data_IF_429717041146
#
_entry.id   IF_429717041146
#
_cell.length_a   1.000
_cell.length_b   1.000
_cell.length_c   1.000
_cell.angle_alpha   90.00
_cell.angle_beta   90.00
_cell.angle_gamma   90.00
#
_symmetry.space_group_name_H-M   'P 1'
#
loop_
_entity.id
_entity.type
_entity.pdbx_description
1 polymer ?
#
# COMPACT_ATOMS: atom_id res chain seq x y z
N UNK A 1 8.64 22.50 8.74
CA UNK A 1 8.48 21.24 9.29
C UNK A 1 7.59 21.29 10.46
N UNK A 2 7.89 21.91 11.83
CA UNK A 2 6.96 21.93 12.65
C UNK A 2 5.54 22.33 12.78
N UNK A 3 5.41 23.23 12.15
CA UNK A 3 3.82 23.87 11.39
C UNK A 3 3.31 22.93 10.64
N UNK A 4 3.72 22.15 9.49
CA UNK A 4 3.11 21.35 8.66
C UNK A 4 2.99 20.06 9.61
N UNK A 5 4.06 19.38 10.30
CA UNK A 5 3.15 17.87 10.92
C UNK A 5 2.36 18.26 11.76
N UNK A 6 1.95 19.30 12.35
CA UNK A 6 1.36 19.36 13.00
C UNK A 6 0.05 19.41 12.89
N UNK A 7 0.16 21.00 11.56
CA UNK A 7 -1.49 20.78 11.01
C UNK A 7 -1.88 19.45 10.53
N UNK A 8 -0.45 18.17 9.94
CA UNK A 8 -1.34 17.12 9.34
C UNK A 8 -1.81 16.22 10.76
N UNK A 9 -1.15 16.60 11.53
CA UNK A 9 -1.41 15.64 12.78
C UNK A 9 -3.10 16.04 13.36
N UNK A 10 -3.23 17.27 13.46
CA UNK A 10 -4.43 17.92 13.45
C UNK A 10 -5.49 17.90 12.17
N UNK A 11 -5.60 17.98 11.43
CA UNK A 11 -6.47 17.64 9.69
C UNK A 11 -6.54 16.64 9.94
N UNK A 12 -5.57 15.48 10.40
CA UNK A 12 -5.95 13.79 10.29
C UNK A 12 -6.85 14.00 11.77
N UNK A 13 -6.70 14.47 12.65
CA UNK A 13 -7.35 14.30 14.15
C UNK A 13 -8.72 14.82 13.80
N UNK A 14 -8.82 16.00 12.91
CA UNK A 14 -10.27 16.54 12.67
C UNK A 14 -11.05 16.22 11.97
N UNK A 15 -10.17 15.26 10.97
CA UNK A 15 -10.90 14.75 9.29
C UNK A 15 -11.50 13.84 10.24
N UNK A 16 -10.93 13.01 11.30
CA UNK A 16 -11.33 12.08 12.07
C UNK A 16 -12.25 11.70 13.15
N UNK A 17 -13.02 12.94 13.02
CA UNK A 17 -14.03 13.21 14.56
C UNK A 17 -13.32 12.38 15.42
N UNK A 18 -11.47 12.46 16.05
CA UNK A 18 -11.15 11.98 17.09
C UNK A 18 -11.70 12.68 18.45
N UNK A 19 -12.38 12.26 19.73
CA UNK A 19 -12.61 13.01 20.72
C UNK A 19 -11.73 13.45 21.43
N UNK A 20 -11.71 14.91 21.97
CA UNK A 20 -10.58 15.96 22.85
C UNK A 20 -10.38 14.32 24.14
N UNK A 21 -8.84 13.86 24.09
CA UNK A 21 -8.13 13.38 25.03
C UNK A 21 -6.91 13.34 25.02
N UNK A 22 -6.30 14.12 24.13
CA UNK A 22 -4.81 14.10 23.89
C UNK A 22 -4.35 15.65 23.91
N UNK A 23 -3.77 16.23 25.04
CA UNK A 23 -3.18 17.57 25.01
C UNK A 23 -1.61 17.56 24.40
N UNK A 24 -1.33 17.91 23.06
CA UNK A 24 -0.19 17.35 22.88
C UNK A 24 0.74 18.64 22.32
N UNK A 25 0.81 19.90 23.08
CA UNK A 25 1.40 20.69 23.42
C UNK A 25 2.85 20.01 24.05
N UNK A 26 3.12 18.96 23.83
CA UNK A 26 4.38 18.24 24.68
C UNK A 26 5.66 17.87 23.48
N UNK A 27 6.65 19.57 23.82
CA UNK A 27 7.77 18.99 23.22
C UNK A 27 8.17 18.32 22.65
N UNK A 28 8.47 17.06 23.32
CA UNK A 28 8.80 15.56 22.55
C UNK A 28 8.87 15.49 21.50
N UNK A 29 7.92 15.85 20.65
CA UNK A 29 6.77 15.20 19.23
C UNK A 29 8.19 15.70 18.39
N UNK A 30 9.01 16.67 18.82
CA UNK A 30 9.89 17.43 17.85
C UNK A 30 11.33 16.98 17.46
N UNK A 31 11.90 15.72 18.28
CA UNK A 31 13.15 14.72 18.20
C UNK A 31 12.42 13.94 17.06
N UNK A 32 12.37 14.44 16.41
CA UNK A 32 11.83 13.87 14.95
C UNK A 32 12.99 12.72 14.91
N UNK A 33 14.42 12.91 15.01
CA UNK A 33 15.68 11.50 15.14
C UNK A 33 15.33 10.93 15.97
N UNK A 34 14.56 11.53 17.34
CA UNK A 34 13.82 10.14 18.17
C UNK A 34 12.96 9.24 17.72
N UNK A 35 12.19 9.82 16.70
CA UNK A 35 10.79 8.89 16.27
C UNK A 35 11.79 7.91 14.73
N UNK A 36 12.56 8.56 14.18
CA UNK A 36 13.39 7.77 13.11
C UNK A 36 14.60 6.68 13.90
N UNK A 37 14.86 7.09 15.34
CA UNK A 37 15.65 5.72 15.58
C UNK A 37 14.64 4.97 16.04
N UNK A 38 13.44 5.01 16.60
CA UNK A 38 12.78 4.08 17.35
C UNK A 38 12.14 3.51 16.42
N UNK A 39 11.51 3.82 15.13
CA UNK A 39 11.16 3.09 14.03
C UNK A 39 12.17 1.93 13.04
N UNK A 40 13.70 2.33 13.60
CA UNK A 40 14.48 1.83 13.15
C UNK A 40 14.78 2.05 11.26
N UNK A 41 14.08 3.30 10.61
CA UNK A 41 13.73 3.69 9.65
C UNK A 41 14.16 5.19 9.15
N UNK A 42 14.62 6.02 8.63
CA UNK A 42 15.02 7.03 7.54
C UNK A 42 13.52 7.33 7.25
N UNK A 43 13.07 8.42 7.54
CA UNK A 43 11.83 9.25 7.19
C UNK A 43 11.88 10.24 5.87
N UNK A 44 11.24 10.49 4.78
CA UNK A 44 11.04 11.24 4.21
C UNK A 44 9.83 11.71 3.59
N UNK A 45 9.93 12.86 4.79
CA UNK A 45 8.46 13.90 4.54
C UNK A 45 8.36 14.99 3.90
N UNK A 46 7.45 14.80 2.62
CA UNK A 46 7.44 15.59 1.95
C UNK A 46 6.53 16.75 1.59
N UNK A 47 6.93 17.84 0.96
CA UNK A 47 5.19 18.92 1.13
C UNK A 47 5.41 19.77 -0.20
N UNK A 48 4.35 19.41 -0.87
CA UNK A 48 3.95 20.36 -1.98
C UNK A 48 3.44 21.20 -1.88
N UNK A 49 4.09 22.38 -2.77
CA UNK A 49 3.52 23.95 -3.00
C UNK A 49 4.00 24.65 -4.21
N UNK A 50 3.03 25.82 -4.32
CA UNK A 50 2.82 25.93 -5.66
C UNK A 50 4.48 26.34 -6.39
N UNK A 51 5.38 27.11 -5.93
CA UNK A 51 6.01 27.56 -6.27
C UNK A 51 7.28 26.59 -6.06
N UNK A 52 7.94 26.34 -5.13
CA UNK A 52 8.92 24.59 -4.19
C UNK A 52 8.19 23.86 -3.62
N UNK A 53 8.33 22.75 -3.55
CA UNK A 53 8.31 21.79 -2.98
C UNK A 53 9.11 21.56 -1.90
N UNK A 54 9.16 20.41 -0.87
CA UNK A 54 9.97 20.70 0.32
C UNK A 54 10.41 19.01 0.65
N UNK A 55 11.70 18.37 0.62
CA UNK A 55 11.82 16.91 1.23
C UNK A 55 12.20 16.91 2.49
N UNK A 56 11.63 17.08 3.59
CA UNK A 56 12.86 16.49 4.51
C UNK A 56 13.16 14.88 5.09
N UNK A 57 14.41 14.98 5.00
CA UNK A 57 14.77 13.28 5.46
C UNK A 57 15.26 13.62 7.01
N UNK A 58 14.82 12.48 7.35
CA UNK A 58 14.86 12.64 8.59
C UNK A 58 15.68 11.25 8.86
N UNK A 59 17.11 11.11 10.03
CA UNK A 59 17.88 10.17 9.53
C UNK A 59 17.65 9.86 11.42
N UNK A 60 17.92 8.79 12.20
CA UNK A 60 18.34 8.99 13.37
C UNK A 60 19.47 9.61 13.83
N UNK A 61 20.39 10.13 13.19
CA UNK A 61 21.44 11.20 13.49
C UNK A 61 21.18 12.58 13.17
N UNK A 62 20.79 12.81 12.24
CA UNK A 62 19.94 14.18 11.87
C UNK A 62 19.07 14.54 10.69
N UNK A 63 18.43 15.70 10.62
CA UNK A 63 17.98 15.68 9.25
C UNK A 63 18.07 17.30 8.74
N UNK A 64 18.04 16.42 7.36
CA UNK A 64 18.38 17.66 6.12
C UNK A 64 17.15 17.60 5.29
N UNK A 65 17.18 19.48 4.95
CA UNK A 65 15.98 20.01 4.05
C UNK A 65 16.15 19.80 2.65
N UNK A 66 15.76 19.29 1.77
CA UNK A 66 15.92 19.17 -0.14
C UNK A 66 14.69 20.16 -0.22
N UNK A 67 15.26 21.51 -1.37
CA UNK A 67 14.05 21.92 -2.15
C UNK A 67 13.96 21.19 -3.44
N UNK A 68 12.61 20.82 -3.75
CA UNK A 68 12.15 20.39 -4.82
C UNK A 68 11.27 21.11 -5.40
N UNK A 69 11.14 20.92 -6.91
CA UNK A 69 10.47 21.65 -8.05
C UNK A 69 8.74 21.76 -7.46
N UNK A 70 8.57 22.66 -8.10
CA UNK A 70 6.90 23.37 -7.62
C UNK A 70 5.85 22.32 -7.90
N UNK A 71 4.55 22.12 -7.45
CA UNK A 71 3.86 21.31 -7.03
C UNK A 71 3.26 20.65 -8.32
N UNK A 72 2.85 21.56 -9.91
CA UNK A 72 2.23 21.56 -10.72
C UNK A 72 3.24 20.75 -11.60
N UNK A 73 5.18 20.74 -11.81
CA UNK A 73 5.83 20.04 -12.25
C UNK A 73 5.66 18.37 -11.85
N UNK A 74 5.87 18.47 -10.88
CA UNK A 74 5.46 16.85 -9.69
C UNK A 74 4.15 16.37 -9.75
N UNK A 75 3.19 16.99 -10.02
CA UNK A 75 1.84 16.75 -10.18
C UNK A 75 1.80 15.94 -11.73
N UNK A 76 2.28 16.71 -12.73
CA UNK A 76 2.03 16.37 -14.11
C UNK A 76 3.09 15.20 -14.56
N UNK A 77 4.11 14.83 -13.47
CA UNK A 77 4.71 13.81 -13.77
C UNK A 77 4.30 12.45 -13.26
N UNK A 78 3.94 12.77 -12.09
CA UNK A 78 3.14 11.61 -11.72
C UNK A 78 1.89 10.91 -12.19
N UNK A 79 0.99 11.86 -12.67
CA UNK A 79 -0.11 11.45 -13.10
C UNK A 79 0.62 10.54 -14.95
N UNK A 80 1.30 11.69 -15.52
CA UNK A 80 2.24 10.43 -16.77
C UNK A 80 2.80 9.71 -16.22
N UNK A 81 3.53 9.59 -15.34
CA UNK A 81 4.08 8.41 -14.79
C UNK A 81 2.73 7.08 -14.51
N UNK A 82 2.06 7.33 -13.64
CA UNK A 82 0.55 6.25 -13.05
C UNK A 82 -0.22 5.81 -14.58
N UNK A 83 -0.17 7.18 -15.53
CA UNK A 83 -0.73 6.30 -16.94
C UNK A 83 0.67 5.29 -17.96
N UNK A 84 1.68 5.37 -17.31
CA UNK A 84 2.46 4.37 -17.85
C UNK A 84 2.97 3.00 -17.30
N UNK A 85 2.33 3.34 -16.24
CA UNK A 85 1.88 1.93 -14.84
C UNK A 85 0.66 1.36 -14.91
N UNK A 86 -0.34 2.08 -15.52
CA UNK A 86 -1.26 1.55 -15.61
C UNK A 86 -1.19 0.78 -17.21
N UNK A 87 -0.57 0.89 -17.73
CA UNK A 87 -0.43 0.95 -19.44
C UNK A 87 -0.13 -0.73 -19.35
N UNK A 88 0.12 -1.24 -20.50
CA UNK A 88 0.78 -3.03 -20.75
C UNK A 88 2.46 -3.00 -21.08
N UNK A 89 2.96 -1.95 -20.82
CA UNK A 89 4.43 -2.06 -21.04
C UNK A 89 5.11 -2.20 -19.61
N UNK A 90 6.03 -2.71 -18.82
CA UNK A 90 6.99 -2.69 -17.98
C UNK A 90 7.74 -1.40 -18.08
N UNK A 91 7.40 -0.27 -17.45
CA UNK A 91 8.16 1.25 -16.85
C UNK A 91 10.01 1.17 -17.15
N UNK A 92 10.25 -0.60 -16.65
CA UNK A 92 11.88 -0.71 -16.74
C UNK A 92 12.34 -1.11 -17.95
N UNK A 93 10.93 -1.87 -19.26
CA UNK A 93 11.29 -2.46 -20.12
C UNK A 93 11.07 -1.17 -20.84
N UNK A 94 10.54 -0.21 -21.27
CA UNK A 94 11.11 0.94 -21.87
C UNK A 94 11.22 2.13 -21.83
N UNK A 95 12.27 1.58 -20.10
CA UNK A 95 12.94 2.72 -20.10
C UNK A 95 11.81 4.25 -19.39
N UNK A 96 11.32 4.37 -19.56
CA UNK A 96 9.78 5.24 -19.13
C UNK A 96 10.99 6.11 -18.32
N UNK A 97 10.64 7.73 -18.94
CA UNK A 97 11.45 8.72 -18.56
C UNK A 97 11.09 9.43 -17.24
N UNK A 98 9.61 9.20 -17.28
CA UNK A 98 8.64 10.22 -16.08
C UNK A 98 9.14 9.38 -14.56
N UNK A 99 9.17 7.82 -14.34
CA UNK A 99 9.87 7.19 -13.45
C UNK A 99 11.05 7.52 -12.97
N UNK A 100 12.42 7.69 -14.07
CA UNK A 100 13.51 8.58 -13.32
C UNK A 100 13.43 9.27 -13.08
N UNK A 101 12.70 10.26 -13.91
CA UNK A 101 12.52 11.85 -13.15
C UNK A 101 11.75 11.99 -12.02
N UNK A 102 11.46 11.34 -11.57
CA UNK A 102 10.60 11.12 -9.97
C UNK A 102 11.78 10.87 -9.49
N UNK A 103 12.20 9.65 -9.78
CA UNK A 103 13.53 9.21 -9.03
C UNK A 103 14.11 10.41 -8.47
N UNK A 104 14.79 11.25 -9.64
CA UNK A 104 15.46 12.53 -9.63
C UNK A 104 15.09 13.21 -8.51
N UNK A 105 13.90 14.12 -8.79
CA UNK A 105 13.22 14.88 -8.07
C UNK A 105 13.03 14.34 -6.76
N UNK A 106 12.56 13.43 -6.27
CA UNK A 106 11.83 12.74 -5.00
C UNK A 106 13.26 12.74 -3.96
N UNK A 107 13.88 11.23 -4.36
CA UNK A 107 14.47 11.02 -3.55
C UNK A 107 15.88 11.00 -4.30
N UNK A 108 16.65 11.49 -5.03
CA UNK A 108 18.03 11.32 -5.37
C UNK A 108 18.75 12.67 -4.69
N UNK A 109 18.04 13.46 -4.58
CA UNK A 109 18.55 15.10 -3.03
C UNK A 109 18.91 14.19 -2.12
N UNK A 110 18.00 13.01 -1.18
CA UNK A 110 18.66 12.38 0.01
C UNK A 110 19.07 11.24 -0.10
N UNK A 111 19.79 10.79 -1.47
CA UNK A 111 20.42 9.72 -1.74
C UNK A 111 21.71 8.79 -1.19
N UNK A 112 22.28 10.18 -0.30
CA UNK A 112 23.29 10.51 0.54
C UNK A 112 23.42 9.60 1.68
N UNK A 113 22.25 10.18 2.27
CA UNK A 113 21.42 9.39 3.57
C UNK A 113 20.71 8.36 3.92
N UNK A 114 20.75 7.27 2.43
CA UNK A 114 19.96 6.12 2.04
C UNK A 114 20.82 5.33 2.00
N UNK A 115 21.23 4.32 2.89
CA UNK A 115 22.27 3.37 2.12
C UNK A 115 21.74 2.27 2.00
N UNK A 116 21.60 1.23 0.96
CA UNK A 116 21.00 0.51 0.32
C UNK A 116 20.94 -0.65 1.74
N UNK A 117 19.57 -1.17 1.58
CA UNK A 117 19.00 -2.18 2.72
C UNK A 117 18.60 -1.30 3.80
N UNK A 118 17.69 0.37 3.74
CA UNK A 118 17.89 1.00 4.65
C UNK A 118 15.59 0.79 4.69
N UNK A 119 14.97 0.86 5.51
CA UNK A 119 13.92 0.59 5.69
C UNK A 119 13.60 2.42 6.13
N UNK A 120 12.91 2.88 4.64
CA UNK A 120 12.55 3.66 4.14
C UNK A 120 10.90 3.91 4.76
N UNK A 121 10.67 5.47 5.79
CA UNK A 121 9.19 5.68 5.80
C UNK A 121 9.02 6.83 5.02
N UNK A 122 7.85 6.33 4.16
CA UNK A 122 7.37 8.00 3.62
C UNK A 122 6.21 8.60 3.83
N UNK A 123 6.14 10.05 3.89
CA UNK A 123 5.16 10.79 4.41
C UNK A 123 4.91 11.77 3.15
N UNK A 124 3.93 11.19 2.39
CA UNK A 124 3.62 11.73 1.23
C UNK A 124 3.07 13.25 1.56
N UNK A 125 2.87 14.15 0.30
CA UNK A 125 1.82 15.17 0.03
C UNK A 125 1.22 15.26 -1.14
N UNK A 126 0.24 15.68 -1.38
CA UNK A 126 -0.92 16.28 -2.81
C UNK A 126 -0.73 14.61 -3.31
N UNK A 127 -0.49 14.92 -4.71
CA UNK A 127 -0.78 13.82 -5.76
C UNK A 127 0.18 12.65 -5.26
N UNK A 128 1.42 12.84 -4.31
CA UNK A 128 2.44 12.10 -3.90
C UNK A 128 1.46 10.72 -3.42
N UNK A 129 0.57 10.95 -2.61
CA UNK A 129 -0.43 9.88 -2.36
C UNK A 129 -0.51 9.04 -2.65
N UNK A 130 -0.65 9.57 -4.12
CA UNK A 130 -1.07 8.24 -5.31
C UNK A 130 0.06 8.24 -5.88
N UNK A 131 1.17 7.74 -5.66
CA UNK A 131 2.61 7.49 -6.18
C UNK A 131 2.66 5.78 -5.53
N UNK A 132 3.11 5.07 -5.91
CA UNK A 132 3.98 3.82 -5.53
C UNK A 132 5.58 4.67 -5.69
N UNK A 133 5.73 5.19 -4.68
CA UNK A 133 7.79 5.23 -4.55
C UNK A 133 8.16 3.40 -4.93
N UNK A 134 8.02 2.68 -4.16
CA UNK A 134 8.45 1.29 -5.04
C UNK A 134 8.91 1.31 -6.56
N UNK A 135 8.09 1.99 -7.36
CA UNK A 135 8.04 1.65 -8.54
C UNK A 135 8.74 2.65 -8.74
N UNK A 136 9.27 3.68 -8.62
CA UNK A 136 10.53 4.71 -8.95
C UNK A 136 11.44 4.17 -10.06
N UNK A 137 12.19 4.19 -11.16
CA UNK A 137 13.36 4.13 -11.55
C UNK A 137 14.71 4.23 -11.03
N UNK A 138 15.14 3.67 -10.63
CA UNK A 138 17.02 4.11 -10.59
C UNK A 138 17.73 4.21 -11.65
N UNK A 139 18.03 5.17 -11.77
CA UNK A 139 19.01 4.96 -13.27
C UNK A 139 20.39 3.98 -12.99
N UNK A 140 21.11 4.39 -12.60
CA UNK A 140 22.63 3.75 -11.78
C UNK A 140 22.81 2.73 -11.08
N UNK A 141 22.95 2.24 -11.13
CA UNK A 141 24.21 1.44 -12.03
C UNK A 141 23.67 0.97 -13.17
N UNK A 142 22.36 0.00 -13.24
CA UNK A 142 21.46 -0.14 -14.39
C UNK A 142 20.07 0.39 -13.90
N UNK A 143 19.28 0.22 -14.72
CA UNK A 143 18.47 0.70 -14.37
C UNK A 143 16.69 -0.90 -13.61
N UNK A 144 16.97 0.01 -12.02
CA UNK A 144 16.14 -0.88 -11.81
C UNK A 144 14.91 -0.10 -10.84
N UNK A 145 14.38 -0.77 -10.34
CA UNK A 145 13.05 -0.40 -9.11
C UNK A 145 13.48 0.08 -7.59
N UNK A 146 13.17 0.95 -7.43
CA UNK A 146 13.61 1.42 -6.08
C UNK A 146 13.40 1.21 -4.63
N UNK A 147 12.37 -0.31 -5.05
CA UNK A 147 12.17 -1.30 -4.09
C UNK A 147 13.19 -2.57 -4.28
N UNK A 148 14.11 -2.57 -4.89
CA UNK A 148 15.33 -3.58 -5.04
C UNK A 148 16.68 -3.02 -4.23
N UNK A 149 16.89 -1.63 -3.92
CA UNK A 149 17.50 -0.91 -3.11
C UNK A 149 16.98 -1.09 -1.67
N UNK A 150 15.75 -0.60 -1.26
CA UNK A 150 15.08 -0.33 0.24
C UNK A 150 13.91 -0.95 0.43
N UNK A 151 13.64 -1.27 1.84
CA UNK A 151 12.40 -1.72 2.10
C UNK A 151 11.52 -0.08 2.17
N UNK A 152 10.13 -0.48 1.67
CA UNK A 152 9.59 1.50 1.68
C UNK A 152 7.84 0.79 2.80
N UNK A 153 8.02 1.75 3.80
CA UNK A 153 6.79 2.17 4.40
C UNK A 153 6.01 3.43 4.25
N UNK A 154 4.28 3.30 3.59
CA UNK A 154 3.79 4.22 3.56
C UNK A 154 3.17 4.71 4.74
N UNK A 155 3.59 6.20 5.41
CA UNK A 155 3.45 6.63 6.70
C UNK A 155 2.59 7.65 6.64
N UNK A 156 1.18 7.87 7.35
CA UNK A 156 -0.11 8.89 7.19
C UNK A 156 0.92 10.16 7.80
N UNK A 157 1.69 9.73 8.79
CA UNK A 157 2.61 11.05 9.87
C UNK A 157 3.31 10.19 10.46
N UNK A 158 4.11 11.23 10.95
CA UNK A 158 5.15 10.51 11.64
C UNK A 158 4.82 10.33 13.45
N UNK A 159 3.62 10.88 13.85
CA UNK A 159 3.17 10.34 15.04
C UNK A 159 2.62 8.93 15.08
N UNK A 160 1.88 8.78 13.69
CA UNK A 160 1.70 6.88 13.46
C UNK A 160 2.42 6.39 13.44
N UNK A 161 4.07 6.67 13.04
CA UNK A 161 5.20 5.88 13.20
C UNK A 161 5.86 5.56 14.45
N UNK A 162 5.60 6.32 15.39
CA UNK A 162 5.97 6.16 16.82
C UNK A 162 5.07 5.05 17.84
N UNK A 163 3.89 5.10 16.73
CA UNK A 163 3.14 3.90 17.49
C UNK A 163 3.33 2.18 17.09
N UNK A 164 3.82 2.45 16.19
CA UNK A 164 4.08 1.39 15.51
C UNK A 164 5.31 0.46 15.74
N UNK A 165 6.19 1.46 16.06
CA UNK A 165 8.06 1.34 16.66
C UNK A 165 7.46 0.02 17.58
N UNK A 166 6.29 0.63 18.82
CA UNK A 166 6.56 -0.77 20.21
C UNK A 166 5.97 -1.72 19.99
N UNK A 167 5.51 -2.40 19.07
CA UNK A 167 4.84 -3.57 19.25
C UNK A 167 5.21 -4.78 18.01
N UNK A 168 6.53 -4.50 17.15
CA UNK A 168 7.56 -5.30 16.81
C UNK A 168 7.57 -6.71 17.54
N UNK A 169 8.00 -6.22 19.26
CA UNK A 169 8.29 -7.59 20.14
C UNK A 169 7.39 -8.37 20.39
N UNK A 170 6.76 -8.29 20.01
CA UNK A 170 5.26 -9.40 20.41
C UNK A 170 5.13 -10.64 19.24
N UNK A 171 5.09 -10.35 18.30
CA UNK A 171 4.54 -11.81 16.93
C UNK A 171 5.49 -12.94 16.87
N UNK A 172 4.99 -14.00 18.32
CA UNK A 172 6.01 -15.26 18.11
C UNK A 172 5.06 -16.06 16.87
N UNK A 173 3.80 -15.80 16.94
CA UNK A 173 2.72 -16.84 16.44
C UNK A 173 2.32 -16.29 14.47
N UNK A 174 2.80 -16.89 13.60
CA UNK A 174 2.38 -16.43 12.42
C UNK A 174 1.27 -16.64 11.64
N UNK A 175 0.66 -16.64 12.61
CA UNK A 175 -0.93 -17.35 11.83
C UNK A 175 -1.75 -16.45 11.07
N UNK A 176 -2.05 -16.89 10.11
CA UNK A 176 -2.66 -16.24 8.46
C UNK A 176 -4.11 -15.99 8.63
N UNK A 177 -4.88 -15.48 8.25
CA UNK A 177 -6.10 -15.09 8.09
C UNK A 177 -6.85 -14.79 6.43
N UNK A 178 -6.89 -15.35 5.65
CA UNK A 178 -7.11 -15.12 4.01
C UNK A 178 -8.11 -15.33 3.31
N UNK A 179 -8.62 -14.11 2.95
CA UNK A 179 -10.32 -14.01 2.44
C UNK A 179 -10.41 -13.48 0.77
N UNK A 180 -10.49 -14.49 0.30
CA UNK A 180 -10.67 -13.73 -1.56
C UNK A 180 -11.12 -15.02 -1.83
N UNK A 181 -10.90 -14.67 -3.37
CA UNK A 181 -11.68 -15.65 -4.69
C UNK A 181 -13.51 -15.15 -4.29
N UNK A 182 -13.95 -13.80 -3.95
CA UNK A 182 -15.47 -14.07 -3.61
C UNK A 182 -16.11 -14.04 -5.04
N UNK A 183 -17.54 -14.77 -4.64
CA UNK A 183 -18.10 -14.46 -5.80
C UNK A 183 -19.51 -13.46 -5.41
N UNK A 184 -19.88 -12.83 -6.24
CA UNK A 184 -20.41 -11.10 -6.34
C UNK A 184 -21.66 -11.24 -7.38
N UNK A 185 -22.63 -11.31 -7.44
CA UNK A 185 -23.64 -10.75 -8.91
C UNK A 185 -23.01 -9.95 -9.65
N UNK A 186 -22.51 -8.78 -8.88
CA UNK A 186 -22.55 -7.22 -8.99
C UNK A 186 -21.09 -6.86 -9.55
N UNK A 187 -20.30 -8.14 -9.33
CA UNK A 187 -18.38 -7.60 -9.53
C UNK A 187 -18.06 -9.43 -10.33
N UNK A 188 -17.47 -9.28 -11.56
CA UNK A 188 -16.77 -9.94 -12.28
C UNK A 188 -16.21 -10.96 -11.74
N UNK A 189 -15.74 -12.25 -11.72
CA UNK A 189 -14.58 -13.10 -10.96
C UNK A 189 -13.21 -12.39 -11.13
N UNK A 190 -12.61 -12.60 -10.73
CA UNK A 190 -11.42 -12.33 -10.63
C UNK A 190 -10.73 -13.39 -10.64
N UNK A 191 -9.90 -13.56 -12.29
CA UNK A 191 -9.32 -15.11 -13.04
C UNK A 191 -8.44 -15.84 -12.26
N UNK A 192 -7.50 -14.91 -11.52
CA UNK A 192 -6.28 -15.71 -10.34
C UNK A 192 -6.48 -15.32 -9.38
N UNK A 193 -7.45 -14.68 -8.30
CA UNK A 193 -8.16 -14.75 -7.09
C UNK A 193 -7.76 -16.19 -6.40
N UNK A 194 -8.46 -17.25 -6.86
CA UNK A 194 -8.32 -18.49 -6.66
C UNK A 194 -7.17 -19.12 -6.71
N UNK A 195 -5.92 -19.25 -7.45
CA UNK A 195 -5.15 -19.23 -7.86
C UNK A 195 -3.25 -18.43 -7.02
N UNK A 196 -3.86 -17.18 -6.78
CA UNK A 196 -3.42 -16.77 -5.32
C UNK A 196 -3.84 -16.78 -4.23
N UNK A 197 -4.99 -17.15 -3.82
CA UNK A 197 -5.34 -17.91 -2.24
C UNK A 197 -4.76 -19.12 -1.97
N UNK A 198 -4.79 -19.89 -3.19
CA UNK A 198 -3.98 -21.07 -2.85
C UNK A 198 -2.65 -21.22 -2.89
N UNK A 199 -1.67 -19.87 -3.67
CA UNK A 199 -0.28 -19.74 -3.36
C UNK A 199 -0.18 -19.22 -2.40
N UNK A 200 -0.81 -17.95 -1.63
CA UNK A 200 -0.43 -17.42 -0.26
C UNK A 200 -0.13 -18.42 0.64
N UNK A 201 -1.37 -19.43 0.51
CA UNK A 201 -1.54 -20.18 1.62
C UNK A 201 -0.37 -21.10 2.02
N UNK A 202 0.24 -21.63 0.89
CA UNK A 202 1.42 -22.56 0.53
C UNK A 202 2.86 -22.12 1.87
N UNK A 203 2.44 -20.74 2.27
CA UNK A 203 3.74 -20.46 2.79
C UNK A 203 3.72 -20.20 4.31
N UNK A 204 3.08 -20.63 4.56
CA UNK A 204 2.50 -20.88 5.63
C UNK A 204 1.94 -22.21 6.32
N UNK A 205 2.39 -22.91 7.51
CA UNK A 205 1.82 -24.21 8.45
C UNK A 205 0.46 -24.22 7.91
N UNK A 206 0.07 -25.13 7.77
CA UNK A 206 -1.65 -25.81 7.68
C UNK A 206 -2.34 -25.13 8.60
N UNK A 207 -1.83 -25.51 10.11
CA UNK A 207 -2.56 -25.49 11.44
C UNK A 207 -2.49 -23.83 11.91
N UNK A 208 -1.63 -23.22 10.78
CA UNK A 208 -1.53 -21.62 11.06
C UNK A 208 -2.89 -20.94 10.11
N UNK A 209 -3.13 -21.14 9.10
CA UNK A 209 -3.98 -20.69 8.49
C UNK A 209 -5.39 -20.76 8.22
N UNK A 210 -6.32 -19.83 8.39
CA UNK A 210 -7.54 -20.01 8.06
C UNK A 210 -7.80 -19.36 7.01
N UNK A 211 -8.83 -19.98 6.02
CA UNK A 211 -9.10 -19.64 4.93
C UNK A 211 -10.45 -19.71 4.59
N UNK A 212 -11.00 -18.65 3.95
CA UNK A 212 -12.68 -17.97 3.68
C UNK A 212 -12.10 -17.82 2.38
N UNK A 213 -12.69 -18.91 1.36
CA UNK A 213 -13.02 -18.67 -0.23
C UNK A 213 -13.99 -18.53 -1.13
N UNK A 214 -14.18 -18.43 -2.54
CA UNK A 214 -15.86 -18.29 -2.76
C UNK A 214 -16.80 -17.94 -2.46
N UNK A 215 -18.11 -18.58 -1.95
CA UNK A 215 -19.00 -18.38 -1.37
C UNK A 215 -18.66 -17.93 0.18
N UNK A 216 -17.58 -18.61 1.04
CA UNK A 216 -17.40 -18.52 1.97
C UNK A 216 -16.69 -16.84 2.48
N UNK A 217 -16.16 -16.40 1.40
CA UNK A 217 -15.29 -15.23 1.30
C UNK A 217 -16.41 -14.41 2.18
N UNK A 218 -17.06 -13.88 2.97
CA UNK A 218 -17.83 -12.84 3.02
C UNK A 218 -17.68 -11.91 4.31
N UNK A 219 -18.10 -10.79 4.35
CA UNK A 219 -17.99 -9.76 5.70
C UNK A 219 -18.05 -10.38 6.96
N UNK A 220 -19.25 -11.29 7.14
CA UNK A 220 -19.84 -12.20 8.21
C UNK A 220 -18.31 -12.98 8.50
N UNK A 221 -17.41 -13.52 7.29
CA UNK A 221 -16.50 -14.41 8.20
C UNK A 221 -15.52 -12.94 8.46
N UNK A 222 -15.01 -12.41 8.03
CA UNK A 222 -13.93 -11.77 8.94
C UNK A 222 -14.49 -11.02 10.08
N UNK A 223 -15.75 -10.47 10.08
CA UNK A 223 -16.31 -9.74 11.20
C UNK A 223 -16.63 -10.95 12.96
N UNK A 224 -16.67 -12.16 11.81
CA UNK A 224 -17.08 -13.15 13.42
C UNK A 224 -15.70 -14.05 13.62
N UNK A 225 -14.64 -13.91 12.35
CA UNK A 225 -13.60 -14.80 12.67
C UNK A 225 -12.38 -14.23 13.35
N UNK A 226 -12.66 -13.58 14.43
CA UNK A 226 -11.76 -13.11 15.35
C UNK A 226 -10.49 -12.21 14.60
N UNK A 227 -10.61 -11.22 13.61
CA UNK A 227 -9.34 -10.77 12.83
C UNK A 227 -8.22 -10.88 14.17
N UNK A 228 -8.14 -10.40 15.04
CA UNK A 228 -7.21 -9.92 16.59
C UNK A 228 -6.31 -11.14 16.35
N UNK A 229 -6.90 -12.46 16.19
CA UNK A 229 -5.67 -13.17 16.55
C UNK A 229 -4.92 -13.81 15.67
N UNK A 230 -4.91 -13.14 14.68
CA UNK A 230 -3.96 -13.15 13.08
C UNK A 230 -3.18 -12.29 13.22
N UNK A 231 -1.90 -12.63 12.97
CA UNK A 231 -0.57 -11.62 12.56
C UNK A 231 -0.31 -11.12 10.82
N UNK A 232 -1.09 -11.95 10.09
CA UNK A 232 -1.30 -11.59 9.02
C UNK A 232 -2.49 -11.54 8.23
N UNK A 233 -2.80 -10.66 7.86
CA UNK A 233 -4.38 -10.85 6.92
C UNK A 233 -4.09 -10.41 5.39
N UNK A 234 -4.64 -11.65 4.82
CA UNK A 234 -4.70 -11.10 2.73
C UNK A 234 -6.07 -11.37 2.48
N UNK A 235 -6.50 -10.26 1.78
CA UNK A 235 -7.53 -10.06 0.93
C UNK A 235 -7.43 -10.29 -0.63
N UNK A 236 -7.91 -11.02 -1.47
CA UNK A 236 -7.97 -11.14 -2.78
C UNK A 236 -9.20 -10.99 -3.31
N UNK A 237 -9.95 -9.70 -3.70
CA UNK A 237 -11.27 -9.08 -3.36
C UNK A 237 -10.83 -7.90 -4.11
N UNK A 238 -12.01 -7.56 -4.70
CA UNK A 238 -12.51 -6.02 -5.56
C UNK A 238 -12.45 -5.00 -3.98
N UNK A 239 -12.01 -4.32 -4.24
CA UNK A 239 -11.86 -2.98 -3.46
C UNK A 239 -12.77 -1.73 -4.23
N UNK A 240 -13.87 -1.39 -3.37
CA UNK A 240 -14.42 0.43 -3.65
C UNK A 240 -13.68 1.62 -2.56
N UNK A 241 -13.04 2.42 -3.02
CA UNK A 241 -13.25 3.99 -2.63
C UNK A 241 -13.76 4.74 -2.65
N UNK A 242 -14.36 5.48 -1.50
CA UNK A 242 -15.66 6.48 -1.25
C UNK A 242 -14.57 7.71 -1.08
N UNK A 243 -14.63 8.73 -2.01
CA UNK A 243 -13.96 10.02 -2.10
C UNK A 243 -14.82 10.97 -0.85
N UNK A 244 -16.15 10.71 -0.71
CA UNK A 244 -16.84 11.68 -0.13
C UNK A 244 -17.04 11.09 1.58
N UNK A 245 -16.64 9.98 1.99
CA UNK A 245 -16.55 9.11 2.73
C UNK A 245 -15.57 7.96 2.62
N UNK A 246 -14.73 8.49 3.20
CA UNK A 246 -13.63 6.99 3.24
C UNK A 246 -13.85 5.63 4.33
N UNK A 247 -14.34 6.01 5.27
CA UNK A 247 -15.25 5.30 6.12
C UNK A 247 -16.74 4.02 5.59
N UNK A 248 -16.75 4.33 4.27
CA UNK A 248 -17.87 4.15 3.00
C UNK A 248 -17.12 2.87 2.15
N UNK A 249 -15.82 3.46 2.18
CA UNK A 249 -14.71 2.68 1.09
C UNK A 249 -14.96 0.89 1.84
N UNK A 250 -14.83 0.18 0.72
CA UNK A 250 -15.09 -1.32 1.24
C UNK A 250 -14.54 -2.32 0.56
N UNK A 251 -14.30 -3.36 1.20
CA UNK A 251 -14.02 -4.87 0.37
C UNK A 251 -14.71 -5.43 0.34
N UNK A 252 -15.13 -6.18 -1.75
CA UNK A 252 -15.90 -6.72 -2.29
C UNK A 252 -15.81 -7.85 -2.14
N UNK A 253 -16.89 -8.66 -1.23
CA UNK A 253 -16.82 -9.90 -0.33
C UNK A 253 -17.81 -10.70 -1.37
N UNK A 254 -18.19 -12.17 -0.82
CA UNK A 254 -19.80 -12.78 -1.27
C UNK A 254 -20.29 -12.58 -0.41
N UNK A 255 -21.52 -12.23 -1.55
CA UNK A 255 -22.88 -11.39 0.11
C UNK A 255 -23.88 -10.93 -0.97
N UNK A 256 -24.99 -11.40 -0.55
CA UNK A 256 -26.52 -11.08 -1.46
C UNK A 256 -26.94 -9.60 -0.70
N UNK A 257 -27.60 -8.68 -1.50
CA UNK A 257 -27.70 -7.17 -1.64
C UNK A 257 -26.58 -6.40 -1.08
N UNK A 258 -26.96 -6.42 0.32
CA UNK A 258 -25.85 -5.55 1.08
C UNK A 258 -24.86 -6.07 1.74
N UNK A 259 -24.63 -6.92 1.89
CA UNK A 259 -23.83 -7.99 2.91
C UNK A 259 -22.94 -8.43 2.40
N UNK A 260 -22.51 -7.80 0.55
CA UNK A 260 -21.39 -8.07 0.44
C UNK A 260 -20.64 -7.24 0.54
N UNK A 261 -20.34 -5.64 1.41
CA UNK A 261 -19.48 -5.42 1.33
C UNK A 261 -18.87 -5.16 3.22
N UNK A 262 -17.78 -5.35 3.14
CA UNK A 262 -16.41 -5.34 4.55
C UNK A 262 -16.24 -3.66 4.23
N UNK A 263 -17.40 -3.00 5.25
CA UNK A 263 -16.44 -1.42 5.30
C UNK A 263 -15.61 -1.17 6.25
N UNK A 264 -15.05 -0.01 5.71
CA UNK A 264 -13.86 0.27 6.47
C UNK A 264 -14.22 0.93 7.84
N UNK A 265 -15.86 1.38 8.21
CA UNK A 265 -16.54 1.50 9.63
C UNK A 265 -16.76 0.25 9.98
N UNK A 266 -16.44 -0.62 9.77
CA UNK A 266 -16.82 -2.07 10.13
C UNK A 266 -15.38 -2.54 10.55
N UNK A 267 -14.37 -2.66 10.20
CA UNK A 267 -13.15 -2.93 10.36
C UNK A 267 -12.37 -1.88 11.42
N UNK A 268 -12.59 -0.67 11.63
CA UNK A 268 -12.07 -0.41 12.43
C UNK A 268 -12.38 -0.44 13.56
N UNK A 269 -13.75 -1.13 14.04
CA UNK A 269 -14.70 -1.47 15.05
C UNK A 269 -13.72 -2.96 15.51
N UNK A 270 -13.13 -3.50 15.26
CA UNK A 270 -12.03 -4.42 15.16
C UNK A 270 -10.46 -4.22 15.79
N UNK A 271 -10.37 -4.93 17.01
CA UNK A 271 -9.28 -4.94 17.33
C UNK A 271 -7.93 -5.93 16.75
N UNK A 272 -7.34 -5.31 16.14
CA UNK A 272 -6.13 -6.30 15.27
C UNK A 272 -4.70 -6.32 15.82
N UNK A 273 -3.77 -7.11 15.77
CA UNK A 273 -2.54 -7.34 16.49
C UNK A 273 -1.79 -7.70 15.14
N UNK A 274 -2.00 -7.48 13.85
CA UNK A 274 -1.49 -7.87 12.50
C UNK A 274 -0.35 -7.57 12.21
N UNK A 275 0.60 -7.75 12.38
CA UNK A 275 1.71 -7.45 11.33
C UNK A 275 1.61 -6.83 10.03
N UNK A 276 0.84 -7.82 9.32
CA UNK A 276 0.77 -7.21 7.72
C UNK A 276 -0.85 -7.20 7.58
N UNK A 277 -1.56 -6.18 6.78
CA UNK A 277 -2.65 -5.96 6.12
C UNK A 277 -2.86 -6.57 4.96
N UNK A 278 -3.03 -6.97 3.99
CA UNK A 278 -2.61 -6.91 2.15
C UNK A 278 -4.21 -7.16 1.72
N UNK A 279 -4.72 -6.29 0.87
CA UNK A 279 -5.81 -6.40 0.08
C UNK A 279 -4.61 -6.53 -1.65
N UNK A 280 -5.23 -7.80 -2.23
CA UNK A 280 -5.08 -7.34 -3.45
C UNK A 280 -6.12 -7.25 -4.11
N UNK A 281 -5.93 -6.30 -5.11
CA UNK A 281 -7.55 -5.85 -5.40
C UNK A 281 -6.79 -5.15 -7.14
N UNK A 282 -7.78 -5.70 -7.84
CA UNK A 282 -7.52 -5.37 -9.67
C UNK A 282 -7.92 -3.73 -9.64
N UNK A 283 -7.48 -3.35 -10.35
CA UNK A 283 -8.23 -2.47 -10.82
C UNK A 283 -9.30 -2.20 -12.11
N UNK A 284 -10.43 -1.84 -11.77
CA UNK A 284 -11.39 -2.09 -12.44
C UNK A 284 -11.30 -1.04 -13.52
N UNK A 285 -11.69 -1.23 -14.86
CA UNK A 285 -11.77 -1.06 -15.98
C UNK A 285 -12.48 0.33 -16.70
N UNK A 286 -13.50 0.57 -15.65
CA UNK A 286 -14.79 1.08 -15.37
C UNK A 286 -14.47 2.63 -15.48
N UNK A 287 -13.42 3.16 -15.33
CA UNK A 287 -12.72 4.98 -15.39
C UNK A 287 -13.35 5.70 -13.88
N UNK A 288 -13.91 5.20 -12.98
CA UNK A 288 -13.99 5.38 -11.91
C UNK A 288 -12.69 5.39 -10.97
N UNK A 289 -11.69 6.22 -11.45
CA UNK A 289 -10.54 6.25 -11.18
C UNK A 289 -10.15 5.84 -9.20
N UNK A 290 -9.67 5.28 -9.08
CA UNK A 290 -8.62 5.61 -7.95
C UNK A 290 -7.82 6.84 -7.67
N UNK A 291 -8.75 7.71 -6.91
CA UNK A 291 -7.82 8.30 -6.38
C UNK A 291 -7.41 7.91 -5.20
N UNK A 292 -5.86 8.32 -4.51
CA UNK A 292 -5.15 7.58 -3.25
C UNK A 292 -6.37 8.03 -2.10
N UNK A 293 -7.06 8.85 -1.95
CA UNK A 293 -8.06 8.86 -1.13
C UNK A 293 -8.78 7.34 -0.23
N UNK A 294 -9.68 6.79 -1.47
CA UNK A 294 -10.35 5.29 -1.29
C UNK A 294 -9.84 4.60 -1.04
N UNK A 295 -8.42 4.00 -0.97
CA UNK A 295 -6.96 3.15 -0.38
C UNK A 295 -6.88 3.79 0.84
N UNK A 296 -6.79 4.98 0.94
CA UNK A 296 -6.41 5.44 2.30
C UNK A 296 -7.46 4.87 3.21
N UNK A 297 -8.60 5.20 2.83
CA UNK A 297 -10.21 4.76 3.62
C UNK A 297 -9.83 3.75 3.67
N UNK A 298 -9.18 2.35 3.22
CA UNK A 298 -9.15 1.17 3.90
C UNK A 298 -8.08 0.80 4.50
N UNK A 299 -7.28 1.47 4.03
CA UNK A 299 -5.77 1.34 4.55
C UNK A 299 -5.91 2.19 6.06
N UNK A 300 -5.96 3.26 6.40
CA UNK A 300 -6.19 3.74 7.40
C UNK A 300 -6.89 3.00 8.72
N UNK A 301 -8.19 2.21 7.64
CA UNK A 301 -9.07 1.67 8.57
C UNK A 301 -8.54 0.56 9.29
N UNK A 302 -7.26 -0.29 8.71
CA UNK A 302 -6.30 -1.63 9.12
C UNK A 302 -5.52 -1.05 10.41
N UNK A 303 -5.36 0.28 9.52
CA UNK A 303 -4.20 0.87 10.51
C UNK A 303 -4.61 1.39 12.07
N UNK A 304 -5.93 1.98 12.10
CA UNK A 304 -6.69 2.39 13.43
C UNK A 304 -6.85 0.96 14.05
N UNK A 305 -7.58 0.27 13.43
CA UNK A 305 -8.16 -1.25 13.95
C UNK A 305 -6.58 -1.99 14.70
N UNK A 306 -5.54 -1.67 14.11
CA UNK A 306 -4.37 -2.14 14.96
C UNK A 306 -3.45 -2.75 14.41
N UNK A 307 -3.62 -2.94 12.86
CA UNK A 307 -2.45 -3.36 12.07
C UNK A 307 -1.37 -2.60 11.72
N UNK A 308 0.11 -3.13 11.85
CA UNK A 308 1.25 -2.59 11.99
C UNK A 308 1.64 -2.03 10.31
N UNK A 309 1.29 -2.85 9.55
CA UNK A 309 0.98 -1.71 8.02
C UNK A 309 0.11 -2.58 7.16
N UNK A 310 -0.28 -2.07 6.33
CA UNK A 310 -0.89 -2.17 5.16
C UNK A 310 -0.82 -1.87 3.48
N UNK A 311 0.19 -2.53 3.53
CA UNK A 311 0.94 -1.66 2.02
C UNK A 311 -0.18 -2.76 0.92
N UNK A 312 -0.53 -1.37 -0.13
CA UNK A 312 -1.62 -1.98 -0.91
C UNK A 312 -1.46 -2.57 -2.11
N UNK A 313 -1.08 -3.77 -2.16
CA UNK A 313 -0.87 -4.28 -3.55
C UNK A 313 -1.51 -4.11 -4.61
N UNK A 314 -0.87 -2.97 -5.64
CA UNK A 314 -1.44 -2.54 -6.82
C UNK A 314 -1.14 -3.73 -7.53
N UNK A 315 -2.09 -4.25 -7.87
CA UNK A 315 -2.24 -5.02 -8.87
C UNK A 315 -1.40 -5.04 -10.49
N UNK A 316 -0.33 -3.67 -10.80
CA UNK A 316 0.49 -3.60 -11.69
C UNK A 316 1.36 -4.47 -11.83
N UNK A 317 1.77 -5.19 -10.87
CA UNK A 317 3.00 -5.91 -10.54
C UNK A 317 3.05 -7.27 -10.74
N UNK A 318 1.36 -7.69 -11.11
CA UNK A 318 1.29 -8.99 -11.61
C UNK A 318 1.20 -8.57 -13.01
N UNK A 319 1.25 -9.81 -13.80
CA UNK A 319 1.26 -9.64 -15.49
C UNK A 319 -0.41 -9.46 -15.20
N UNK A 320 -0.77 -8.47 -16.66
CA UNK A 320 -2.24 -8.10 -16.60
C UNK A 320 -2.88 -9.04 -18.16
N UNK A 321 -2.21 -9.97 -19.05
CA UNK A 321 -2.69 -11.01 -19.39
C UNK A 321 -3.74 -11.71 -18.09
N UNK A 322 -4.03 -11.45 -17.33
CA UNK A 322 -4.75 -12.08 -16.25
C UNK A 322 -5.79 -11.50 -15.64
N UNK A 323 -6.03 -10.62 -16.01
CA UNK A 323 -7.06 -9.45 -15.30
C UNK A 323 -8.08 -9.11 -16.36
N UNK A 324 -8.12 -9.62 -17.70
CA UNK A 324 -9.37 -9.24 -18.45
C UNK A 324 -10.06 -10.71 -18.76
N UNK A 325 -11.15 -10.55 -18.03
CA UNK A 325 -12.64 -10.82 -18.91
C UNK A 325 -12.82 -10.31 -20.02
N UNK A 326 -12.98 -10.63 -21.39
CA UNK A 326 -13.21 -10.26 -22.52
C UNK A 326 -14.45 -10.43 -22.35
N UNK A 327 -15.03 -8.96 -22.61
CA UNK A 327 -16.61 -8.30 -23.11
C UNK A 327 -16.47 -8.33 -24.34
N UNK A 328 -16.48 -8.65 -25.42
CA UNK A 328 -16.76 -8.32 -26.61
C UNK A 328 -17.36 -9.65 -27.50
N UNK A 329 -18.77 -9.97 -27.67
CA UNK A 329 -19.33 -11.05 -29.10
C UNK A 329 -18.42 -10.16 -30.85
N UNK A 330 -18.31 -10.99 -30.98
CA UNK A 330 -17.25 -10.61 -32.67
C UNK A 330 -16.39 -11.92 -33.04
N UNK A 331 -16.69 -12.44 -34.00
CA UNK A 331 -16.29 -13.65 -34.92
C UNK A 331 -14.81 -12.93 -35.21
N UNK A 332 -13.52 -14.28 -35.76
CA UNK A 332 -12.41 -14.64 -35.85
C UNK A 332 -11.33 -13.64 -35.06
N UNK A 333 -10.08 -14.17 -34.94
CA UNK A 333 -9.35 -15.75 -35.67
C UNK A 333 -8.32 -16.69 -34.89
N UNK A 334 -8.04 -17.41 -35.15
CA UNK A 334 -7.42 -18.76 -34.84
C UNK A 334 -6.20 -18.21 -34.81
N UNK A 335 -5.34 -19.62 -33.93
CA UNK A 335 -3.92 -19.69 -33.90
C UNK A 335 -2.82 -19.33 -33.60
N UNK A 336 -2.48 -19.04 -32.46
CA UNK A 336 -0.62 -19.10 -31.70
C UNK A 336 -0.47 -19.71 -31.05
N UNK A 337 0.08 -20.68 -31.21
CA UNK A 337 1.08 -21.93 -30.43
C UNK A 337 1.26 -21.49 -29.07
N UNK A 338 1.05 -21.97 -27.85
CA UNK A 338 1.99 -21.82 -26.45
C UNK A 338 2.77 -22.77 -26.82
N UNK A 339 4.00 -22.17 -26.04
CA UNK A 339 5.16 -22.44 -25.22
C UNK A 339 4.88 -22.54 -24.17
N UNK A 340 5.34 -23.39 -23.09
CA UNK A 340 5.32 -23.24 -21.50
C UNK A 340 6.49 -22.55 -21.87
N UNK A 341 6.64 -21.09 -20.93
CA UNK A 341 7.73 -20.62 -20.10
C UNK A 341 7.58 -20.46 -18.81
N UNK A 342 8.63 -21.03 -18.32
CA UNK A 342 8.99 -20.99 -16.88
C UNK A 342 9.64 -19.48 -16.22
N UNK A 343 8.28 -19.48 -15.37
CA UNK A 343 9.10 -18.56 -14.29
C UNK A 343 10.15 -18.72 -13.39
N UNK A 344 11.11 -17.77 -13.18
CA UNK A 344 11.94 -17.40 -12.13
C UNK A 344 11.08 -16.22 -11.13
N UNK A 345 10.35 -16.45 -10.09
CA UNK A 345 9.64 -15.91 -9.44
C UNK A 345 10.98 -15.17 -8.54
N UNK A 346 11.68 -14.34 -8.54
CA UNK A 346 12.70 -14.45 -7.30
C UNK A 346 12.25 -14.24 -5.73
N UNK A 347 12.58 -15.06 -4.91
CA UNK A 347 11.75 -15.18 -4.11
C UNK A 347 11.39 -13.78 -3.00
N UNK A 348 12.35 -12.43 -3.48
CA UNK A 348 12.21 -11.47 -2.61
C UNK A 348 10.95 -10.45 -2.62
N UNK A 349 9.98 -10.86 -3.10
CA UNK A 349 8.97 -9.81 -2.96
C UNK A 349 7.72 -10.76 -1.64
N UNK A 350 8.01 -11.97 -1.21
CA UNK A 350 7.39 -12.69 0.09
C UNK A 350 8.52 -12.27 0.82
N UNK A 351 9.77 -13.00 0.66
CA UNK A 351 10.94 -12.65 2.05
C UNK A 351 11.54 -11.71 2.66
N UNK A 352 11.01 -10.18 1.68
CA UNK A 352 11.06 -8.84 2.45
C UNK A 352 10.79 -8.59 3.30
N UNK A 353 9.62 -9.17 4.25
CA UNK A 353 9.30 -9.27 5.50
C UNK A 353 9.32 -10.05 6.91
N UNK A 354 10.56 -11.37 6.38
CA UNK A 354 11.02 -12.11 7.47
C UNK A 354 12.52 -11.40 7.36
N UNK A 355 12.80 -11.46 8.85
CA UNK A 355 13.75 -11.21 9.70
C UNK A 355 14.57 -12.66 9.02
N UNK A 356 15.87 -12.51 8.10
CA UNK A 356 16.69 -13.70 8.29
C UNK A 356 17.09 -14.30 9.27
N UNK A 357 17.23 -16.05 8.98
CA UNK A 357 17.51 -16.77 10.38
C UNK A 357 19.31 -16.48 10.50
#
# INVERSE_FOLDING_TARGET
MRLVETNRAQTLIEGLRLARTTNFTDSKVFQSEGVAKRANAIVLSYWLAPEHSYLWAITPSRTAMFVLPGESVINQTVESYRKTLAGPRDPREIADANGQRLYNMLVAPAQKLIPKGSHIAVIPSGSLYELNFETLLVPDPQLHYWIEDVVITNASSLLLLRGSASAQEGFADKRLLLIGDPVSPLYPPLPQAASEVERVKQYFPPDQVQTYSGKNATAQAYLKGDPGSFSYIHFVAHGVASRASPLDSAVILSGEESSYKLYARDIVGKRLHAKLVTISSCEGASGRTYAGEGLVGLSWAFLRAGAHQVPTIHGSLLRRDQCWARSSGGAADRQAGLTPFRWHLSPAILLGALPAL
#
